data_IF_782886329724
#
_entry.id   IF_782886329724
#
_cell.length_a   1.000
_cell.length_b   1.000
_cell.length_c   1.000
_cell.angle_alpha   90.00
_cell.angle_beta   90.00
_cell.angle_gamma   90.00
#
_symmetry.space_group_name_H-M   'P 1'
#
loop_
_entity.id
_entity.type
_entity.pdbx_description
1 polymer ?
#
# COMPACT_ATOMS: atom_id res chain seq x y z
N UNK A 1 -22.60 -2.33 43.44
CA UNK A 1 -22.30 -2.76 41.85
C UNK A 1 -20.72 -1.85 41.46
N UNK A 2 -20.31 -3.19 40.99
CA UNK A 2 -18.75 -2.26 40.91
C UNK A 2 -18.86 -1.44 39.72
N UNK A 3 -17.96 -0.32 39.92
CA UNK A 3 -17.97 0.52 38.61
C UNK A 3 -17.10 0.47 37.11
N UNK A 4 -17.64 0.47 36.20
CA UNK A 4 -17.28 0.21 35.03
C UNK A 4 -15.86 0.59 35.02
N UNK A 5 -15.07 -0.58 34.59
CA UNK A 5 -13.55 -0.62 34.20
C UNK A 5 -13.43 0.93 33.08
N UNK A 6 -12.74 1.33 33.11
CA UNK A 6 -11.97 2.56 32.17
C UNK A 6 -11.57 2.05 31.40
N UNK A 7 -12.06 1.92 29.59
CA UNK A 7 -11.35 1.54 28.18
C UNK A 7 -9.40 2.33 28.29
N UNK A 8 -9.27 1.13 28.22
CA UNK A 8 -7.61 1.55 28.10
C UNK A 8 -7.47 2.77 26.67
N UNK A 9 -6.83 3.56 27.59
CA UNK A 9 -6.48 4.92 26.28
C UNK A 9 -5.76 4.27 25.06
N UNK A 10 -5.97 4.63 24.15
CA UNK A 10 -5.43 4.63 23.13
C UNK A 10 -4.35 4.96 23.14
N UNK A 11 -3.27 4.47 22.93
CA UNK A 11 -2.14 4.67 22.70
C UNK A 11 -1.87 5.27 21.00
N UNK A 12 -1.29 6.54 21.37
CA UNK A 12 -1.04 7.45 20.71
C UNK A 12 -0.37 7.04 19.93
N UNK A 13 -0.34 6.39 18.54
CA UNK A 13 0.93 5.31 18.45
C UNK A 13 1.58 6.91 18.08
N UNK A 14 2.98 7.14 18.34
CA UNK A 14 3.85 7.88 17.58
C UNK A 14 4.75 7.67 17.17
N UNK A 15 4.75 7.82 15.63
CA UNK A 15 5.75 7.46 14.51
C UNK A 15 7.08 8.20 15.44
N UNK A 16 8.20 7.48 15.99
CA UNK A 16 9.31 8.16 16.65
C UNK A 16 10.44 8.42 15.20
N UNK A 17 10.01 9.67 14.73
CA UNK A 17 10.84 10.56 13.63
C UNK A 17 11.08 9.63 12.30
N UNK A 18 11.76 10.03 11.86
CA UNK A 18 11.84 10.11 9.99
C UNK A 18 11.30 11.27 9.10
N UNK A 19 11.82 10.99 7.80
CA UNK A 19 11.30 12.44 6.98
C UNK A 19 10.10 13.20 7.00
N UNK A 20 9.30 12.54 7.51
CA UNK A 20 8.21 13.06 7.60
C UNK A 20 7.85 14.14 8.74
N UNK A 21 8.98 14.00 9.94
CA UNK A 21 8.84 15.16 10.87
C UNK A 21 9.18 16.13 10.03
N UNK A 22 10.16 16.03 9.71
CA UNK A 22 11.27 16.95 9.01
C UNK A 22 9.79 17.98 8.19
N UNK A 23 9.62 17.20 7.23
CA UNK A 23 8.18 17.61 6.36
C UNK A 23 7.13 18.46 7.17
N UNK A 24 7.24 18.52 8.66
CA UNK A 24 6.26 19.12 9.03
C UNK A 24 4.79 18.35 9.22
N UNK A 25 4.99 16.92 8.69
CA UNK A 25 3.51 16.20 8.10
C UNK A 25 3.44 15.52 9.73
N UNK A 26 2.16 15.85 10.48
CA UNK A 26 1.92 15.19 11.94
C UNK A 26 1.10 13.87 11.34
N UNK A 27 2.21 12.42 12.40
CA UNK A 27 1.51 11.02 12.19
C UNK A 27 0.05 10.98 12.39
N UNK A 28 -0.36 11.29 13.38
CA UNK A 28 -2.04 11.37 13.38
C UNK A 28 -2.80 11.80 12.77
N UNK A 29 -2.46 12.76 12.07
CA UNK A 29 -3.27 13.54 10.84
C UNK A 29 -2.96 12.44 9.83
N UNK A 30 -1.94 12.20 8.93
CA UNK A 30 -1.61 10.96 8.13
C UNK A 30 -2.59 9.84 8.08
N UNK A 31 -2.46 9.34 9.68
CA UNK A 31 -3.31 7.91 9.85
C UNK A 31 -4.66 8.13 9.52
N UNK A 32 -5.54 9.60 10.49
CA UNK A 32 -6.80 9.49 9.74
C UNK A 32 -6.80 9.88 8.15
N UNK A 33 -6.21 10.66 7.98
CA UNK A 33 -6.40 10.90 6.17
C UNK A 33 -6.32 9.39 5.13
N UNK A 34 -5.05 8.37 5.37
CA UNK A 34 -4.89 7.17 4.86
C UNK A 34 -6.32 6.71 5.05
N UNK A 35 -6.64 6.44 6.13
CA UNK A 35 -7.75 5.74 7.21
C UNK A 35 -8.96 6.22 6.34
N UNK A 36 -9.62 7.70 5.96
CA UNK A 36 -10.65 7.80 5.43
C UNK A 36 -10.90 7.86 3.98
N UNK A 37 -9.68 7.71 3.25
CA UNK A 37 -9.58 7.11 1.97
C UNK A 37 -9.73 5.60 1.63
N UNK A 38 -9.04 4.83 2.26
CA UNK A 38 -9.53 3.27 2.50
C UNK A 38 -10.93 3.00 2.94
N UNK A 39 -11.36 3.92 4.17
CA UNK A 39 -12.89 3.84 4.11
C UNK A 39 -13.85 4.10 3.16
N UNK A 40 -13.64 5.14 2.53
CA UNK A 40 -14.13 5.53 1.58
C UNK A 40 -14.27 4.75 0.24
N UNK A 41 -13.12 4.09 -0.05
CA UNK A 41 -12.77 3.23 -1.30
C UNK A 41 -13.19 1.70 -0.71
N UNK A 42 -13.19 1.33 0.09
CA UNK A 42 -13.53 -0.51 0.64
C UNK A 42 -14.69 -0.86 0.01
N UNK A 43 -16.12 -0.17 0.75
CA UNK A 43 -17.62 -0.91 0.27
C UNK A 43 -16.90 -1.53 -1.56
N UNK A 44 -16.59 -0.26 -2.60
CA UNK A 44 -16.32 -0.61 -3.84
C UNK A 44 -15.36 -1.74 -3.93
N UNK A 45 -14.63 -1.82 -3.21
CA UNK A 45 -13.73 -2.87 -3.38
C UNK A 45 -14.32 -4.75 -2.92
N UNK A 46 -14.57 -4.14 -2.02
CA UNK A 46 -15.53 -5.24 -1.23
C UNK A 46 -16.68 -6.06 -2.25
N UNK A 47 -17.71 -4.79 -2.82
CA UNK A 47 -18.39 -5.19 -4.10
C UNK A 47 -17.79 -5.39 -4.98
N UNK A 48 -16.70 -5.08 -5.63
CA UNK A 48 -16.11 -5.42 -7.03
C UNK A 48 -15.58 -7.38 -6.15
N UNK A 49 -15.12 -7.05 -5.34
CA UNK A 49 -14.48 -8.87 -4.97
C UNK A 49 -15.88 -10.19 -5.26
N UNK A 50 -16.97 -9.02 -4.65
CA UNK A 50 -18.34 -10.00 -4.68
C UNK A 50 -18.91 -10.34 -5.67
N UNK A 51 -18.75 -9.48 -7.09
CA UNK A 51 -19.27 -9.99 -7.93
C UNK A 51 -18.09 -10.19 -9.08
N UNK A 52 -16.96 -10.15 -8.54
CA UNK A 52 -16.04 -11.22 -9.40
C UNK A 52 -16.40 -12.56 -10.15
N UNK A 53 -16.73 -12.60 -11.44
CA UNK A 53 -17.05 -13.57 -12.42
C UNK A 53 -16.28 -15.22 -12.10
N UNK A 54 -16.96 -16.38 -12.02
CA UNK A 54 -16.13 -17.49 -12.36
C UNK A 54 -15.30 -17.48 -13.22
N UNK A 55 -13.92 -18.29 -12.35
CA UNK A 55 -12.87 -17.81 -13.46
C UNK A 55 -11.83 -16.73 -13.43
N UNK A 56 -12.39 -15.77 -13.27
CA UNK A 56 -11.74 -14.64 -13.14
C UNK A 56 -10.57 -14.41 -11.92
N UNK A 57 -9.56 -14.03 -12.20
CA UNK A 57 -8.29 -13.96 -11.48
C UNK A 57 -8.13 -12.26 -10.26
N UNK A 58 -8.90 -11.86 -9.91
CA UNK A 58 -9.26 -10.54 -9.26
C UNK A 58 -8.08 -10.01 -8.90
N UNK A 59 -7.10 -9.12 -8.97
CA UNK A 59 -6.04 -8.23 -8.46
C UNK A 59 -6.05 -7.17 -7.61
N UNK A 60 -5.54 -6.79 -6.07
CA UNK A 60 -4.90 -5.54 -6.04
C UNK A 60 -3.61 -5.17 -6.49
N UNK A 61 -3.30 -3.95 -6.56
CA UNK A 61 -1.68 -3.35 -6.98
C UNK A 61 -1.08 -2.50 -5.77
N UNK A 62 -0.26 -2.73 -5.45
CA UNK A 62 -0.38 -1.46 -4.38
C UNK A 62 1.54 -0.75 -4.78
N UNK A 63 1.30 0.51 -3.82
CA UNK A 63 2.76 0.80 -3.98
C UNK A 63 3.36 0.27 -2.28
N UNK A 64 4.40 0.24 -1.87
CA UNK A 64 5.17 0.51 -1.13
C UNK A 64 5.23 1.44 -0.10
N UNK A 65 6.13 2.88 -0.67
CA UNK A 65 6.61 4.24 0.19
C UNK A 65 5.68 4.74 1.39
N UNK A 66 4.89 4.96 1.88
CA UNK A 66 4.09 5.70 2.38
C UNK A 66 2.72 5.35 2.01
N UNK A 67 2.19 4.38 1.32
CA UNK A 67 1.21 3.46 0.30
C UNK A 67 1.04 1.80 1.32
N UNK A 68 2.24 1.04 1.82
CA UNK A 68 1.83 -0.36 2.27
C UNK A 68 2.32 -0.17 3.31
N UNK A 69 3.83 0.53 3.62
CA UNK A 69 4.69 0.95 4.59
C UNK A 69 4.65 2.05 5.26
N UNK A 70 5.13 2.45 6.43
CA UNK A 70 4.73 3.82 7.27
C UNK A 70 6.53 4.38 6.72
N UNK A 71 7.17 4.47 5.63
CA UNK A 71 8.03 4.42 5.35
C UNK A 71 8.94 5.82 5.90
N UNK A 72 8.70 6.74 5.69
CA UNK A 72 8.84 8.47 6.42
C UNK A 72 8.32 8.51 7.39
N UNK A 73 7.84 8.12 8.43
CA UNK A 73 7.46 7.60 9.32
C UNK A 73 8.00 7.12 10.52
N UNK A 74 9.36 6.38 10.20
CA UNK A 74 10.24 6.09 11.17
C UNK A 74 11.86 5.98 10.66
N UNK A 75 12.69 6.33 11.23
CA UNK A 75 13.73 5.77 10.98
C UNK A 75 14.28 4.81 9.79
N UNK A 76 15.14 4.75 9.31
CA UNK A 76 15.27 3.94 7.80
C UNK A 76 15.99 2.81 8.37
N UNK A 77 16.54 2.75 10.01
CA UNK A 77 16.60 1.35 10.51
C UNK A 77 16.03 0.40 10.59
N UNK A 78 14.72 1.29 11.09
CA UNK A 78 13.35 0.38 12.27
C UNK A 78 13.39 -0.61 10.82
N UNK A 79 13.32 -2.13 11.29
CA UNK A 79 13.18 -3.25 10.71
C UNK A 79 12.16 -3.70 11.92
N UNK A 80 10.60 -4.52 11.39
CA UNK A 80 10.36 -4.45 10.34
C UNK A 80 9.50 -2.67 10.18
N UNK A 81 10.07 -2.06 9.07
CA UNK A 81 8.56 -1.05 8.94
C UNK A 81 7.59 -1.01 9.02
N UNK A 82 6.96 -0.42 9.85
CA UNK A 82 5.19 -0.60 10.66
C UNK A 82 4.53 -1.15 9.04
N UNK A 83 3.16 -1.71 8.64
CA UNK A 83 2.27 -1.52 7.80
C UNK A 83 1.49 -0.65 8.13
N UNK A 84 0.80 -0.16 7.29
CA UNK A 84 -0.24 0.94 7.08
C UNK A 84 -1.49 0.26 7.38
N UNK A 85 -2.38 0.20 8.62
CA UNK A 85 -2.93 -0.73 9.41
C UNK A 85 -4.21 -0.73 8.65
N UNK A 86 -5.09 0.16 8.06
CA UNK A 86 -6.10 0.03 7.07
C UNK A 86 -6.13 -0.28 5.74
N UNK A 87 -4.55 -0.33 4.93
CA UNK A 87 -4.29 -0.94 3.67
C UNK A 87 -4.19 -2.19 4.46
N UNK A 88 -3.36 -2.54 5.07
CA UNK A 88 -3.12 -3.87 5.39
C UNK A 88 -4.48 -4.77 5.76
N UNK A 89 -5.14 -4.12 6.33
CA UNK A 89 -6.53 -4.90 7.02
C UNK A 89 -7.61 -5.15 5.24
N UNK A 90 -7.12 -4.10 4.51
CA UNK A 90 -8.21 -4.08 2.65
C UNK A 90 -7.36 -5.17 2.23
N UNK A 91 -6.25 -5.80 2.32
CA UNK A 91 -5.63 -6.78 1.67
C UNK A 91 -5.58 -8.26 2.06
N UNK A 92 -5.60 -8.25 3.12
CA UNK A 92 -6.04 -9.28 4.29
C UNK A 92 -7.21 -10.02 3.73
N UNK A 93 -8.11 -9.08 3.74
CA UNK A 93 -9.52 -9.11 3.53
C UNK A 93 -9.86 -9.45 2.27
N UNK A 94 -9.35 -8.86 1.07
CA UNK A 94 -9.83 -9.22 -0.08
C UNK A 94 -8.29 -10.80 -0.56
N UNK A 95 -7.47 -10.70 0.05
CA UNK A 95 -7.01 -12.54 -0.32
C UNK A 95 -7.62 -13.22 -0.01
N UNK A 96 -8.01 -13.51 1.45
CA UNK A 96 -9.01 -14.46 2.03
C UNK A 96 -10.14 -14.75 0.90
N UNK A 97 -10.37 -13.57 -0.09
CA UNK A 97 -11.49 -14.07 -0.75
C UNK A 97 -10.78 -14.49 -2.20
N UNK A 98 -9.65 -15.17 -2.41
CA UNK A 98 -8.88 -15.00 -3.78
C UNK A 98 -8.45 -13.81 -4.27
N UNK A 99 -8.31 -12.93 -3.71
CA UNK A 99 -7.88 -11.90 -4.50
C UNK A 99 -6.35 -11.82 -4.12
N UNK A 100 -5.92 -12.02 -5.68
CA UNK A 100 -4.41 -11.43 -5.45
C UNK A 100 -3.59 -10.01 -5.44
N UNK A 101 -2.33 -9.96 -4.42
CA UNK A 101 -1.89 -8.89 -3.70
C UNK A 101 -0.56 -8.21 -4.78
N UNK A 102 -0.54 -8.29 -5.50
CA UNK A 102 1.22 -7.55 -5.74
C UNK A 102 1.07 -6.18 -5.45
N UNK A 103 2.94 -6.11 -4.92
CA UNK A 103 3.57 -4.64 -5.15
C UNK A 103 4.08 -4.53 -6.20
N UNK A 104 4.11 -3.02 -6.99
CA UNK A 104 4.80 -2.21 -7.58
C UNK A 104 5.21 -1.09 -6.78
N UNK A 105 7.07 -1.22 -6.85
CA UNK A 105 7.70 -0.47 -5.99
C UNK A 105 8.71 0.57 -6.62
N UNK A 106 9.43 1.83 -6.75
CA UNK A 106 10.77 1.97 -7.28
C UNK A 106 11.59 2.39 -6.56
N UNK A 107 11.61 1.09 -5.21
CA UNK A 107 12.43 0.47 -4.68
C UNK A 107 13.55 -0.51 -5.49
N UNK A 108 14.87 -0.45 -5.22
CA UNK A 108 16.23 -0.89 -6.00
C UNK A 108 16.09 -2.31 -5.53
N UNK A 109 16.16 -3.20 -7.26
CA UNK A 109 16.45 -4.38 -7.29
C UNK A 109 16.79 -4.96 -5.65
N UNK A 110 18.63 -4.14 -5.25
CA UNK A 110 19.22 -4.95 -4.56
C UNK A 110 18.85 -5.02 -2.82
N UNK A 111 17.50 -4.14 -2.83
CA UNK A 111 16.84 -4.70 -1.85
C UNK A 111 15.76 -5.07 -1.70
N UNK A 112 15.64 -5.96 -2.25
CA UNK A 112 14.57 -6.92 -2.67
C UNK A 112 13.62 -7.87 -1.69
N UNK A 113 14.82 -8.63 -1.36
CA UNK A 113 14.79 -9.73 0.41
C UNK A 113 14.13 -8.92 1.16
N UNK A 114 15.12 -7.95 1.28
CA UNK A 114 14.97 -7.12 2.87
C UNK A 114 13.52 -6.71 2.36
N UNK A 115 12.65 -6.02 1.51
CA UNK A 115 11.16 -5.27 1.26
C UNK A 115 10.00 -6.63 0.97
N UNK A 116 10.79 -7.63 0.87
CA UNK A 116 10.03 -8.72 0.77
C UNK A 116 9.90 -9.27 2.34
N UNK A 117 10.73 -9.85 3.08
CA UNK A 117 11.08 -10.29 4.45
C UNK A 117 9.88 -9.03 4.79
N UNK A 118 9.74 -7.56 4.82
CA UNK A 118 9.43 -6.88 5.73
C UNK A 118 7.87 -7.26 5.46
N UNK A 119 7.73 -7.03 4.27
CA UNK A 119 5.87 -7.41 3.96
C UNK A 119 5.30 -8.38 4.60
N UNK A 120 6.13 -9.11 4.58
CA UNK A 120 5.69 -11.17 5.17
C UNK A 120 5.58 -10.51 6.31
N UNK A 121 6.67 -9.85 7.43
CA UNK A 121 6.75 -9.61 8.82
C UNK A 121 5.51 -9.14 9.40
N UNK A 122 5.05 -7.80 8.65
CA UNK A 122 3.99 -6.95 8.74
C UNK A 122 2.55 -7.74 8.46
N UNK A 123 2.45 -8.88 7.95
CA UNK A 123 1.21 -9.31 7.94
C UNK A 123 0.97 -9.44 6.55
N UNK A 124 1.36 -8.39 5.19
CA UNK A 124 0.89 -8.73 4.08
C UNK A 124 0.62 -9.78 3.72
N UNK A 125 -0.07 -10.43 2.84
CA UNK A 125 0.05 -11.16 1.58
C UNK A 125 0.82 -10.95 0.27
N UNK A 126 1.59 -11.23 0.19
CA UNK A 126 2.20 -11.18 -0.90
C UNK A 126 2.19 -12.35 -2.27
N UNK A 127 1.00 -11.78 -3.35
CA UNK A 127 1.50 -12.22 -4.53
C UNK A 127 2.71 -12.31 -5.59
N UNK A 128 3.35 -10.82 -6.11
CA UNK A 128 4.34 -10.64 -6.53
C UNK A 128 4.37 -9.17 -6.08
N UNK A 129 6.28 -9.38 -6.21
CA UNK A 129 6.56 -8.04 -5.87
C UNK A 129 7.48 -7.72 -7.23
N UNK A 130 7.48 -6.49 -7.69
CA UNK A 130 7.98 -5.89 -8.83
C UNK A 130 8.89 -4.65 -7.96
N UNK A 131 10.05 -4.46 -8.45
CA UNK A 131 11.68 -4.04 -7.78
C UNK A 131 11.96 -3.27 -9.22
N UNK A 132 12.64 -2.16 -8.64
CA UNK A 132 12.96 -1.09 -10.09
C UNK A 132 14.30 -1.78 -10.09
N UNK A 133 14.73 -2.31 -11.17
CA UNK A 133 16.19 -3.04 -11.95
C UNK A 133 16.85 -1.73 -12.13
N UNK A 134 18.22 -1.39 -11.71
CA UNK A 134 19.33 -0.92 -11.47
C UNK A 134 19.97 -0.31 -12.78
N UNK A 135 19.68 -0.71 -14.10
CA UNK A 135 19.50 -0.46 -15.33
C UNK A 135 18.45 0.60 -15.67
N UNK A 136 17.46 0.52 -15.44
CA UNK A 136 15.80 1.43 -15.39
C UNK A 136 15.90 2.06 -14.35
N UNK A 137 16.77 2.33 -13.41
CA UNK A 137 16.74 3.40 -12.49
C UNK A 137 16.52 5.17 -13.26
N UNK A 138 16.80 5.02 -14.37
CA UNK A 138 16.88 6.73 -15.51
C UNK A 138 15.55 6.42 -16.21
N UNK A 139 14.83 5.69 -15.93
CA UNK A 139 13.66 5.63 -16.67
C UNK A 139 12.31 6.17 -15.82
N UNK A 140 11.56 6.83 -16.48
CA UNK A 140 10.40 7.33 -15.56
C UNK A 140 9.84 6.31 -14.96
N UNK A 141 9.12 6.76 -14.05
CA UNK A 141 9.14 6.14 -12.39
C UNK A 141 7.46 5.25 -13.08
N UNK A 142 6.68 6.18 -13.61
CA UNK A 142 5.16 6.12 -14.06
C UNK A 142 5.50 4.97 -15.36
N UNK A 143 5.94 5.78 -15.82
CA UNK A 143 6.23 4.35 -16.78
C UNK A 143 6.53 2.90 -17.08
N UNK A 144 7.53 2.58 -15.67
CA UNK A 144 7.96 1.25 -15.18
C UNK A 144 6.66 0.72 -14.33
N UNK A 145 6.13 1.38 -13.30
CA UNK A 145 4.75 0.70 -13.42
C UNK A 145 3.40 0.69 -13.97
N UNK A 146 3.35 1.49 -14.86
CA UNK A 146 1.99 1.23 -16.20
C UNK A 146 2.47 0.18 -16.40
N UNK A 147 3.67 -0.40 -16.98
CA UNK A 147 4.14 -1.37 -17.92
C UNK A 147 3.95 -2.74 -16.88
N UNK A 148 4.46 -2.52 -15.45
CA UNK A 148 4.14 -3.40 -14.03
C UNK A 148 2.74 -3.95 -14.28
N UNK A 149 1.87 -3.35 -14.26
CA UNK A 149 0.96 -3.23 -14.18
C UNK A 149 0.07 -4.33 -15.51
N UNK A 150 0.22 -3.77 -16.68
CA UNK A 150 0.46 -4.74 -17.82
C UNK A 150 0.80 -5.85 -17.62
N UNK A 151 1.77 -5.85 -17.36
CA UNK A 151 2.32 -7.27 -17.06
C UNK A 151 1.83 -8.31 -16.33
N UNK A 152 1.07 -8.25 -15.25
CA UNK A 152 -0.02 -8.37 -14.18
C UNK A 152 -1.15 -8.85 -14.77
N UNK A 153 -1.63 -8.19 -15.76
CA UNK A 153 -3.01 -8.18 -16.56
C UNK A 153 -2.52 -9.04 -17.73
N UNK A 154 -1.42 -9.20 -18.33
CA UNK A 154 -0.91 -10.34 -19.38
C UNK A 154 -0.83 -11.91 -19.23
N UNK A 155 -0.20 -11.79 -17.51
CA UNK A 155 -0.58 -13.11 -16.63
C UNK A 155 -2.22 -13.69 -16.10
N UNK A 156 -3.45 -13.00 -16.83
CA UNK A 156 -4.66 -12.87 -17.14
C UNK A 156 -5.30 -12.56 -15.70
N UNK A 157 -4.78 -11.34 -14.67
CA UNK A 157 -5.22 -11.22 -13.72
C UNK A 157 -6.16 -9.65 -14.43
N UNK A 158 -7.36 -9.50 -13.14
CA UNK A 158 -8.05 -8.13 -12.96
C UNK A 158 -7.90 -7.67 -11.97
N UNK A 159 -7.18 -6.32 -12.82
CA UNK A 159 -6.66 -5.28 -11.65
C UNK A 159 -7.78 -4.43 -10.95
N UNK A 160 -8.78 -5.20 -9.93
CA UNK A 160 -9.52 -4.46 -9.71
C UNK A 160 -9.65 -3.10 -8.51
N UNK A 161 -8.22 -2.61 -8.02
CA UNK A 161 -7.93 -1.96 -7.42
C UNK A 161 -6.31 -1.55 -7.67
N UNK A 162 -5.68 -0.35 -7.74
CA UNK A 162 -4.58 0.60 -7.65
C UNK A 162 -4.29 1.24 -6.38
N UNK A 163 -3.73 0.83 -5.20
CA UNK A 163 -3.60 1.55 -4.41
C UNK A 163 -2.04 2.45 -4.09
N UNK A 164 -2.00 3.62 -4.31
CA UNK A 164 -0.76 4.36 -4.27
C UNK A 164 -0.49 6.10 -3.45
N UNK A 165 0.45 6.72 -3.09
CA UNK A 165 0.55 7.35 -2.36
C UNK A 165 0.77 8.99 -3.88
N UNK A 166 1.43 8.17 -4.58
CA UNK A 166 2.04 9.47 -5.81
C UNK A 166 0.81 9.06 -7.22
N UNK A 167 1.56 10.50 -7.53
CA UNK A 167 0.64 10.02 -8.88
C UNK A 167 1.32 9.26 -9.95
N UNK A 168 2.64 8.93 -9.58
CA UNK A 168 2.95 8.08 -10.89
C UNK A 168 2.34 6.37 -10.65
N UNK A 169 2.45 6.50 -9.23
CA UNK A 169 1.70 4.89 -9.07
C UNK A 169 0.07 4.55 -9.58
N UNK A 170 -0.31 5.81 -10.38
CA UNK A 170 -2.02 5.46 -10.31
C UNK A 170 -2.03 5.56 -11.69
N UNK A 171 -1.40 7.11 -12.86
CA UNK A 171 -0.85 6.88 -14.30
C UNK A 171 -1.06 5.86 -15.29
N UNK A 172 -1.65 6.08 -15.99
CA UNK A 172 -1.31 4.80 -17.25
C UNK A 172 -2.17 3.72 -17.54
N UNK A 173 -3.38 3.71 -16.84
CA UNK A 173 -4.67 2.89 -16.68
C UNK A 173 -4.07 1.47 -15.93
N UNK A 174 -4.74 0.47 -16.13
CA UNK A 174 -3.96 -0.80 -15.85
C UNK A 174 -4.93 -1.53 -14.68
N UNK A 175 -6.17 -0.68 -14.54
CA UNK A 175 -6.97 -0.90 -13.21
C UNK A 175 -8.28 -0.48 -13.33
N UNK A 176 -9.50 -0.76 -12.80
CA UNK A 176 -10.50 -0.84 -12.63
C UNK A 176 -10.95 0.72 -12.13
N UNK A 177 -10.23 0.64 -10.71
CA UNK A 177 -9.96 1.80 -9.60
C UNK A 177 -8.67 2.16 -9.42
N UNK A 178 -8.64 3.48 -8.86
CA UNK A 178 -7.00 4.13 -8.49
C UNK A 178 -7.53 4.59 -7.04
N UNK A 179 -7.00 4.29 -6.27
CA UNK A 179 -7.12 4.70 -4.89
C UNK A 179 -5.66 5.78 -4.49
N UNK A 180 -6.21 7.34 -4.51
CA UNK A 180 -4.66 7.84 -3.87
C UNK A 180 -4.62 8.43 -2.73
N UNK A 181 -3.88 7.80 -2.10
CA UNK A 181 -3.45 8.01 -0.64
C UNK A 181 -2.78 9.68 -0.78
N UNK A 182 -2.81 10.46 0.55
CA UNK A 182 -2.26 11.75 0.73
C UNK A 182 -0.73 11.57 0.94
N UNK A 183 -0.08 12.45 -0.18
CA UNK A 183 0.85 12.64 -0.28
C UNK A 183 1.53 14.56 0.32
N UNK A 184 0.70 15.14 1.01
CA UNK A 184 0.78 16.17 1.36
C UNK A 184 1.61 17.49 0.15
N UNK A 185 1.00 17.09 -1.11
CA UNK A 185 1.59 18.46 -2.11
C UNK A 185 3.17 17.26 -2.87
N UNK A 186 3.62 16.32 -2.58
CA UNK A 186 4.56 15.24 -2.98
C UNK A 186 5.26 15.58 -2.11
N UNK A 187 5.03 15.96 -0.81
CA UNK A 187 6.13 15.44 0.40
C UNK A 187 6.23 13.76 0.99
N UNK A 188 5.61 12.95 0.66
CA UNK A 188 5.81 11.75 0.60
C UNK A 188 6.03 11.10 -0.35
N UNK A 189 6.08 11.60 -1.50
CA UNK A 189 6.55 11.04 -2.69
C UNK A 189 8.38 10.54 -2.76
#
# INVERSE_FOLDING_TARGET
>A
TPAPAAAPAAVTASAPGGNAAILGIDYATWQRDVAAVIDAARPAVEQRIAASPAGEKPAIVLDIDNSSLETDFHWFWTFPTPAIEKVRALTQYANQRGVAIFFVTARPGIVYSLTERNLKAVGYPVTGLYVRDLPALFSEVSAYKTAKRAEIEARGYTIIANIGNNESDLVGGHAERTVKLPDYGGKLS
#
